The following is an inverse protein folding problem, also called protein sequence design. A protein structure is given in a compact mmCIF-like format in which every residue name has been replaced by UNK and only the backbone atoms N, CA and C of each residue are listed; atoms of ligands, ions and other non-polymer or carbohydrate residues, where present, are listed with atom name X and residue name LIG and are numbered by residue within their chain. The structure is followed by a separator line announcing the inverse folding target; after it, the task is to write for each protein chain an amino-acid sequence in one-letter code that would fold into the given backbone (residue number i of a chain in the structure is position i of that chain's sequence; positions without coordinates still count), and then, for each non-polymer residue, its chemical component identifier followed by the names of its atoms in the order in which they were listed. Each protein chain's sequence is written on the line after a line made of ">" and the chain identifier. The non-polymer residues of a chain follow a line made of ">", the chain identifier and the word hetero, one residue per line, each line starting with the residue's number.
data_IF_829318538102
#
_entry.id   IF_829318538102
#
_cell.length_a   1.000
_cell.length_b   1.000
_cell.length_c   1.000
_cell.angle_alpha   90.00
_cell.angle_beta   90.00
_cell.angle_gamma   90.00
#
_symmetry.space_group_name_H-M   'P 1'
#
loop_
_entity.id
_entity.type
_entity.pdbx_description
1 polymer ?
#
# COMPACT_ATOMS: atom_id res chain seq x y z
N UNK A 1 -14.90 30.02 61.49
CA UNK A 1 -15.12 29.28 62.43
C UNK A 1 -15.09 27.60 61.64
N UNK A 2 -14.46 27.02 62.24
CA UNK A 2 -13.47 26.06 62.39
C UNK A 2 -12.86 25.21 61.25
N UNK A 3 -12.01 24.91 61.47
CA UNK A 3 -10.52 24.86 61.60
C UNK A 3 -10.18 23.45 60.94
N UNK A 4 -9.18 23.36 60.22
CA UNK A 4 -8.01 22.63 59.96
C UNK A 4 -7.81 21.29 60.83
N UNK A 5 -7.63 20.05 60.89
CA UNK A 5 -6.64 19.05 61.27
C UNK A 5 -6.06 18.51 60.25
N UNK A 6 -4.80 18.45 60.27
CA UNK A 6 -3.56 18.08 59.35
C UNK A 6 -3.34 16.76 60.15
N UNK A 7 -2.69 15.38 59.52
CA UNK A 7 -2.33 14.42 59.77
C UNK A 7 -0.95 13.83 58.90
N UNK A 8 0.42 14.06 59.53
CA UNK A 8 1.62 13.31 58.76
C UNK A 8 1.70 11.98 58.09
N UNK A 9 1.47 11.78 57.36
CA UNK A 9 1.90 10.58 57.24
C UNK A 9 3.48 9.73 56.37
N UNK A 10 3.96 9.62 57.88
CA UNK A 10 5.50 8.79 57.98
C UNK A 10 5.25 7.60 56.48
N UNK A 11 6.28 7.65 55.64
CA UNK A 11 6.22 6.60 55.12
C UNK A 11 7.69 5.59 55.23
N UNK A 12 7.83 4.59 55.59
CA UNK A 12 9.31 4.19 55.68
C UNK A 12 10.04 3.97 54.43
N UNK A 13 11.24 3.75 54.35
CA UNK A 13 11.49 3.59 52.58
C UNK A 13 12.23 2.29 52.88
N UNK A 14 12.06 1.46 52.04
CA UNK A 14 12.41 0.02 51.60
C UNK A 14 12.89 -0.10 50.74
N UNK A 15 14.55 -0.47 51.29
CA UNK A 15 15.71 -0.90 50.57
C UNK A 15 15.34 -1.66 49.19
N UNK A 16 15.92 -1.52 48.09
CA UNK A 16 15.70 -2.29 46.70
C UNK A 16 16.54 -3.85 46.68
N UNK A 17 15.97 -4.64 46.56
CA UNK A 17 15.91 -5.84 47.09
C UNK A 17 17.26 -6.46 45.86
N UNK A 18 18.57 -6.53 46.11
CA UNK A 18 19.04 -6.89 44.94
C UNK A 18 19.14 -8.40 44.35
N UNK A 19 17.99 -8.70 43.58
CA UNK A 19 17.85 -9.91 42.91
C UNK A 19 18.88 -10.58 42.01
N UNK A 20 20.12 -10.85 42.49
CA UNK A 20 20.70 -11.51 41.82
C UNK A 20 19.95 -12.72 40.82
N UNK A 21 20.41 -12.62 39.00
CA UNK A 21 20.00 -13.02 38.28
C UNK A 21 20.10 -14.73 38.29
N UNK A 22 19.19 -15.85 38.54
CA UNK A 22 19.53 -17.57 38.99
C UNK A 22 20.83 -17.79 37.84
N UNK A 23 21.62 -18.05 38.35
CA UNK A 23 22.38 -18.99 37.46
C UNK A 23 22.34 -19.87 36.18
N UNK A 24 21.27 -20.79 36.46
CA UNK A 24 20.90 -21.07 35.56
C UNK A 24 20.37 -20.33 33.80
N UNK A 25 20.04 -18.93 34.22
CA UNK A 25 19.86 -17.81 33.32
C UNK A 25 21.30 -17.47 32.29
N UNK A 26 22.20 -17.59 33.65
CA UNK A 26 23.67 -17.50 32.87
C UNK A 26 23.60 -18.74 31.97
N UNK A 27 23.33 -19.92 32.18
CA UNK A 27 23.93 -21.19 31.81
C UNK A 27 23.24 -21.18 29.97
N UNK A 28 21.94 -20.78 30.11
CA UNK A 28 21.54 -20.55 28.92
C UNK A 28 21.90 -20.03 28.19
N UNK A 29 22.31 -18.49 28.73
CA UNK A 29 23.07 -17.70 27.62
C UNK A 29 24.18 -17.88 27.24
N UNK A 30 24.68 -18.78 27.97
CA UNK A 30 26.24 -19.37 27.89
C UNK A 30 26.02 -20.31 26.61
N UNK A 31 25.02 -21.34 26.67
CA UNK A 31 24.94 -22.48 25.78
C UNK A 31 24.41 -21.57 24.14
N UNK A 32 23.70 -20.74 24.48
CA UNK A 32 23.33 -20.13 23.17
C UNK A 32 24.22 -19.37 22.50
N UNK A 33 24.68 -18.52 22.85
CA UNK A 33 26.31 -17.85 22.35
C UNK A 33 27.15 -19.09 21.90
N UNK A 34 27.62 -20.47 22.40
CA UNK A 34 28.28 -21.57 22.14
C UNK A 34 27.12 -21.78 21.03
N UNK A 35 26.26 -22.25 20.73
CA UNK A 35 25.61 -22.97 19.81
C UNK A 35 25.44 -21.91 18.53
N UNK A 36 25.21 -19.78 19.24
CA UNK A 36 25.50 -19.29 17.58
C UNK A 36 26.68 -19.04 17.15
N UNK A 37 27.86 -19.25 18.09
CA UNK A 37 29.37 -19.36 17.53
C UNK A 37 29.91 -20.56 16.68
N UNK A 38 29.62 -21.71 17.34
CA UNK A 38 29.36 -23.03 15.87
C UNK A 38 28.68 -22.78 14.79
N UNK A 39 27.22 -22.35 14.59
CA UNK A 39 26.72 -22.13 13.35
C UNK A 39 27.66 -20.93 12.47
N UNK A 40 27.64 -20.09 12.96
CA UNK A 40 28.95 -19.08 12.38
C UNK A 40 30.15 -19.65 11.91
N UNK A 41 30.89 -20.61 12.85
CA UNK A 41 32.23 -20.90 12.42
C UNK A 41 31.42 -22.00 11.41
N UNK A 42 30.95 -22.88 11.45
CA UNK A 42 30.18 -23.74 10.46
C UNK A 42 29.95 -23.10 9.23
N UNK A 43 29.39 -21.96 8.83
CA UNK A 43 29.13 -21.07 7.89
C UNK A 43 30.49 -20.44 7.42
N UNK A 44 31.57 -20.12 7.99
CA UNK A 44 32.62 -19.27 7.36
C UNK A 44 33.59 -20.98 6.92
N UNK A 45 33.93 -21.83 7.82
CA UNK A 45 34.86 -22.64 7.41
C UNK A 45 34.13 -24.04 6.19
N UNK A 46 32.55 -24.08 6.53
CA UNK A 46 32.25 -25.21 5.74
C UNK A 46 32.07 -25.23 4.15
N UNK A 47 32.59 -24.01 3.52
CA UNK A 47 32.26 -23.77 2.48
C UNK A 47 33.94 -23.61 1.35
N UNK A 48 34.25 -24.15 1.46
CA UNK A 48 35.74 -24.40 1.31
C UNK A 48 36.70 -25.67 1.32
N UNK A 49 36.22 -26.67 0.83
CA UNK A 49 37.55 -28.16 0.39
C UNK A 49 36.47 -28.88 -0.31
N UNK A 50 36.81 -29.08 -1.54
CA UNK A 50 36.88 -29.99 -2.64
C UNK A 50 36.69 -29.66 -4.14
N UNK A 51 38.28 -29.76 -4.65
CA UNK A 51 38.86 -30.80 -4.86
C UNK A 51 39.55 -30.67 -5.91
N UNK A 52 40.93 -30.46 -6.15
CA UNK A 52 42.21 -30.34 -7.11
C UNK A 52 41.79 -31.33 -7.90
N UNK A 53 41.91 -31.14 -9.37
CA UNK A 53 41.99 -32.27 -10.22
C UNK A 53 42.29 -31.25 -11.87
N UNK A 54 43.50 -31.37 -11.93
CA UNK A 54 44.46 -31.16 -13.49
C UNK A 54 43.48 -30.50 -14.59
N UNK A 55 44.21 -29.65 -15.45
CA UNK A 55 44.38 -28.92 -16.63
C UNK A 55 45.03 -30.29 -17.52
N UNK A 56 44.69 -30.27 -18.51
CA UNK A 56 45.54 -29.61 -19.76
C UNK A 56 45.19 -28.95 -21.21
N UNK A 57 45.53 -27.70 -21.22
CA UNK A 57 45.99 -27.48 -22.67
C UNK A 57 44.72 -27.08 -23.77
N UNK A 58 44.66 -25.75 -24.35
CA UNK A 58 44.39 -25.21 -25.39
C UNK A 58 43.20 -25.45 -26.24
N UNK A 59 42.88 -24.26 -26.18
CA UNK A 59 42.67 -23.26 -27.72
C UNK A 59 41.87 -21.90 -26.93
N UNK A 60 42.52 -20.98 -27.90
CA UNK A 60 41.61 -19.84 -28.03
C UNK A 60 40.37 -20.16 -29.24
N UNK A 61 39.28 -20.10 -28.23
CA UNK A 61 38.06 -19.72 -28.92
C UNK A 61 37.41 -18.32 -28.37
N UNK A 62 37.00 -17.37 -28.69
CA UNK A 62 36.14 -16.31 -28.62
C UNK A 62 34.95 -16.91 -28.37
N UNK A 63 34.15 -17.21 -27.15
CA UNK A 63 32.95 -17.42 -26.78
C UNK A 63 32.23 -16.18 -26.42
N UNK A 64 30.99 -15.89 -26.85
CA UNK A 64 30.67 -14.37 -26.63
C UNK A 64 30.08 -14.76 -25.21
N UNK A 65 30.41 -13.28 -25.05
CA UNK A 65 30.05 -12.54 -23.83
C UNK A 65 28.97 -13.12 -22.99
N UNK A 66 29.04 -13.67 -21.81
CA UNK A 66 28.02 -14.03 -21.16
C UNK A 66 26.63 -12.81 -20.96
N UNK A 67 26.26 -13.08 -22.16
CA UNK A 67 25.01 -12.15 -21.67
C UNK A 67 24.24 -12.77 -20.61
N UNK A 68 24.20 -11.42 -19.59
CA UNK A 68 23.51 -11.45 -18.23
C UNK A 68 22.08 -12.30 -18.27
N UNK A 69 22.10 -13.67 -18.04
CA UNK A 69 20.64 -14.26 -18.19
C UNK A 69 20.24 -13.11 -16.98
N UNK A 70 19.32 -12.17 -17.47
CA UNK A 70 18.06 -12.25 -16.40
C UNK A 70 17.03 -13.14 -15.99
N UNK A 71 18.07 -13.69 -14.74
CA UNK A 71 16.84 -14.98 -14.16
C UNK A 71 15.84 -14.46 -13.66
N UNK A 72 14.90 -14.79 -14.23
CA UNK A 72 13.51 -14.66 -14.18
C UNK A 72 13.18 -15.45 -12.31
N UNK A 73 14.02 -14.90 -11.48
CA UNK A 73 14.07 -15.44 -9.96
C UNK A 73 13.31 -14.96 -9.16
N UNK A 74 12.54 -13.91 -9.52
CA UNK A 74 11.78 -12.92 -8.64
C UNK A 74 10.37 -13.79 -8.24
N UNK A 75 9.52 -14.75 -8.76
CA UNK A 75 8.93 -15.65 -8.35
C UNK A 75 9.08 -16.46 -7.01
N UNK A 76 10.49 -17.14 -7.26
CA UNK A 76 10.87 -17.70 -6.05
C UNK A 76 10.79 -17.62 -4.51
N UNK A 77 10.67 -16.14 -4.68
CA UNK A 77 11.02 -15.61 -3.18
C UNK A 77 9.54 -14.66 -2.97
N UNK A 78 9.00 -13.95 -3.96
CA UNK A 78 8.02 -13.06 -4.00
C UNK A 78 8.56 -11.98 -4.04
N UNK A 79 10.37 -11.54 -3.98
CA UNK A 79 10.57 -10.46 -3.97
C UNK A 79 11.15 -9.32 -5.45
N UNK A 80 10.71 -8.23 -5.66
CA UNK A 80 10.94 -7.48 -6.57
C UNK A 80 12.43 -7.37 -6.83
N UNK A 81 12.72 -7.52 -7.99
CA UNK A 81 14.33 -8.00 -8.21
C UNK A 81 14.96 -6.71 -8.84
N UNK A 82 14.71 -5.49 -9.07
CA UNK A 82 15.06 -4.17 -9.26
C UNK A 82 14.75 -3.47 -7.89
N UNK A 83 16.05 -4.14 -7.55
CA UNK A 83 15.44 -2.91 -6.09
C UNK A 83 17.06 -2.20 -6.01
N UNK A 84 16.95 -0.73 -6.13
CA UNK A 84 18.11 0.56 -5.87
C UNK A 84 18.06 0.83 -4.00
N UNK A 85 19.07 1.61 -4.13
CA UNK A 85 18.84 2.20 -2.61
C UNK A 85 17.76 2.68 -1.87
N UNK A 86 16.93 3.70 -2.68
CA UNK A 86 15.59 3.93 -2.56
C UNK A 86 14.21 3.73 -3.74
N UNK A 87 14.34 3.02 -3.95
CA UNK A 87 13.46 2.05 -5.15
C UNK A 87 13.26 0.77 -4.94
N UNK A 88 12.25 0.39 -5.40
CA UNK A 88 12.16 -1.30 -5.78
C UNK A 88 11.10 -1.35 -6.53
N UNK A 89 11.38 -2.20 -7.59
CA UNK A 89 10.87 -2.06 -8.80
C UNK A 89 9.80 -3.82 -8.62
N UNK A 90 8.59 -3.52 -8.49
CA UNK A 90 7.24 -4.71 -8.81
C UNK A 90 7.08 -4.60 -9.84
N UNK A 91 7.56 -5.86 -10.68
CA UNK A 91 7.30 -5.85 -12.32
C UNK A 91 5.46 -6.92 -12.09
N UNK A 92 5.33 -6.70 -13.46
CA UNK A 92 4.11 -7.20 -14.02
C UNK A 92 3.79 -6.55 -15.29
N UNK A 93 3.33 -7.01 -16.44
CA UNK A 93 2.89 -6.70 -17.59
C UNK A 93 1.26 -6.63 -17.34
N UNK A 94 0.30 -6.96 -16.63
CA UNK A 94 -0.60 -6.66 -16.47
C UNK A 94 -1.35 -5.82 -15.28
N UNK A 95 -2.43 -5.85 -14.78
CA UNK A 95 -2.55 -5.30 -13.08
C UNK A 95 -3.10 -6.99 -12.40
N UNK A 96 -3.56 -7.68 -12.83
CA UNK A 96 -3.40 -9.15 -12.57
C UNK A 96 -2.06 -9.30 -11.55
N UNK A 97 -1.11 -9.66 -12.50
CA UNK A 97 0.17 -10.20 -12.03
C UNK A 97 1.23 -8.86 -11.25
N UNK A 98 0.89 -7.79 -11.22
CA UNK A 98 1.25 -6.75 -11.07
C UNK A 98 0.25 -6.94 -8.79
N UNK A 99 -1.00 -7.02 -8.84
CA UNK A 99 -2.16 -7.27 -7.70
C UNK A 99 -1.16 -8.77 -6.93
N UNK A 100 -0.61 -9.59 -7.95
CA UNK A 100 -0.12 -10.50 -6.93
C UNK A 100 1.23 -10.38 -6.73
N UNK A 101 1.71 -10.12 -6.89
CA UNK A 101 3.37 -9.48 -6.53
C UNK A 101 3.00 -8.38 -5.82
N UNK A 102 2.31 -7.15 -5.53
CA UNK A 102 2.10 -6.49 -4.45
C UNK A 102 2.32 -7.21 -3.28
N UNK A 103 1.01 -8.34 -3.28
CA UNK A 103 0.81 -8.51 -2.19
C UNK A 103 1.77 -9.62 -1.38
N UNK A 104 2.36 -10.37 -2.86
CA UNK A 104 3.60 -10.86 -1.94
C UNK A 104 4.81 -10.27 -1.37
N UNK A 105 4.71 -9.10 -1.89
CA UNK A 105 5.84 -8.04 -1.42
C UNK A 105 5.14 -7.71 0.27
N UNK A 106 3.54 -7.89 0.41
CA UNK A 106 2.88 -6.67 1.78
C UNK A 106 3.19 -8.37 2.53
N UNK A 107 3.13 -9.49 1.91
CA UNK A 107 2.87 -10.54 2.46
C UNK A 107 3.91 -11.49 2.55
N UNK A 108 4.91 -11.26 2.72
CA UNK A 108 6.64 -12.10 2.13
C UNK A 108 6.70 -13.10 3.31
N UNK A 109 6.28 -13.55 4.45
CA UNK A 109 6.23 -14.86 4.81
C UNK A 109 4.48 -14.96 5.93
N UNK A 110 3.69 -15.76 5.26
CA UNK A 110 2.63 -16.47 6.05
C UNK A 110 2.89 -17.06 7.08
N UNK A 111 2.31 -17.54 8.59
CA UNK A 111 2.08 -17.98 9.25
C UNK A 111 1.58 -17.44 10.59
N UNK A 112 1.64 -18.21 11.70
CA UNK A 112 0.57 -17.74 12.57
C UNK A 112 0.81 -16.77 13.19
N UNK A 113 -0.52 -16.33 12.77
CA UNK A 113 -0.83 -14.20 13.22
C UNK A 113 -0.29 -13.51 12.38
N UNK A 114 0.28 -13.70 10.58
CA UNK A 114 0.70 -13.32 9.74
C UNK A 114 0.02 -13.19 8.83
N UNK A 115 -1.32 -13.68 8.77
CA UNK A 115 -2.09 -13.95 7.54
C UNK A 115 -3.00 -12.79 7.98
N UNK A 116 -3.89 -12.37 6.84
CA UNK A 116 -4.80 -11.48 6.63
C UNK A 116 -6.06 -12.06 7.04
N UNK A 117 -7.07 -10.92 7.83
CA UNK A 117 -8.39 -11.70 8.34
C UNK A 117 -9.04 -12.47 7.11
N UNK A 118 -8.74 -11.19 6.32
CA UNK A 118 -9.59 -11.76 4.26
C UNK A 118 -9.14 -11.10 3.27
N UNK A 119 -9.29 -11.83 2.52
CA UNK A 119 -8.82 -11.39 0.73
C UNK A 119 -10.47 -10.57 -0.01
N UNK A 120 -10.17 -9.70 -0.16
CA UNK A 120 -10.79 -8.69 -1.33
C UNK A 120 -10.65 -9.44 -2.48
N UNK A 121 -11.56 -9.41 -3.26
CA UNK A 121 -11.42 -10.13 -4.79
C UNK A 121 -12.25 -9.12 -5.49
N UNK A 122 -11.63 -8.61 -6.79
CA UNK A 122 -12.29 -8.14 -7.73
C UNK A 122 -11.50 -8.19 -9.27
N UNK A 123 -12.61 -8.15 -10.44
CA UNK A 123 -12.18 -8.18 -11.74
C UNK A 123 -11.50 -7.22 -12.06
N UNK A 124 -10.03 -7.23 -13.04
CA UNK A 124 -9.39 -6.21 -13.65
C UNK A 124 -10.59 -5.28 -14.61
N UNK A 125 -10.99 -6.31 -15.22
CA UNK A 125 -12.31 -5.88 -16.35
C UNK A 125 -13.61 -4.98 -15.60
N UNK A 126 -13.74 -4.65 -14.36
CA UNK A 126 -14.83 -4.22 -13.84
C UNK A 126 -13.65 -3.31 -12.98
N UNK A 127 -12.83 -1.93 -13.51
CA UNK A 127 -12.41 -0.99 -12.79
C UNK A 127 -13.21 -0.28 -12.04
N UNK A 128 -14.14 -0.07 -11.98
CA UNK A 128 -14.49 0.77 -10.53
C UNK A 128 -15.09 -0.14 -9.53
N UNK A 129 -15.44 -1.39 -9.51
CA UNK A 129 -15.08 -2.14 -9.12
C UNK A 129 -13.89 -3.04 -7.79
N UNK A 130 -13.20 -2.81 -8.50
CA UNK A 130 -11.58 -2.76 -8.49
C UNK A 130 -11.17 -1.64 -7.34
N UNK A 131 -11.55 -0.92 -8.05
CA UNK A 131 -11.01 1.32 -7.64
C UNK A 131 -12.25 0.84 -5.62
N UNK A 132 -13.13 0.50 -5.77
CA UNK A 132 -13.64 0.53 -4.35
C UNK A 132 -13.69 -0.43 -3.61
N UNK A 133 -13.28 -1.48 -3.99
CA UNK A 133 -12.82 -2.90 -3.21
C UNK A 133 -11.37 -2.67 -2.45
N UNK A 134 -10.81 -1.66 -2.97
CA UNK A 134 -9.33 -0.94 -1.84
C UNK A 134 -9.87 -0.84 -0.63
N UNK A 135 -10.84 -0.13 -0.68
CA UNK A 135 -11.34 0.38 0.95
C UNK A 135 -11.28 -0.73 2.01
N UNK A 136 -11.84 -2.09 1.62
CA UNK A 136 -11.91 -2.85 2.67
C UNK A 136 -10.41 -3.38 3.28
N UNK A 137 -9.26 -2.79 2.32
CA UNK A 137 -7.94 -3.08 2.68
C UNK A 137 -7.61 -2.53 3.97
N UNK A 138 -8.36 -1.38 4.38
CA UNK A 138 -7.75 -0.32 5.72
C UNK A 138 -8.08 -1.53 6.61
N UNK A 139 -7.59 -1.26 8.11
CA UNK A 139 -7.88 -1.71 9.59
C UNK A 139 -9.28 -0.71 9.44
N UNK A 140 -10.09 -1.68 10.72
CA UNK A 140 -9.97 -2.91 11.08
C UNK A 140 -10.32 -4.30 10.38
N UNK A 141 -10.95 -3.70 9.07
CA UNK A 141 -11.00 -4.94 7.88
C UNK A 141 -9.84 -5.81 7.48
N UNK A 142 -9.05 -5.17 7.56
CA UNK A 142 -8.00 -5.39 6.90
C UNK A 142 -7.45 -6.38 5.96
N UNK A 143 -8.42 -6.37 4.89
CA UNK A 143 -8.53 -7.48 3.52
C UNK A 143 -8.16 -7.02 2.10
N UNK A 144 -6.80 -7.15 2.06
CA UNK A 144 -5.68 -6.73 1.16
C UNK A 144 -6.76 -6.82 -0.31
N UNK A 145 -6.66 -5.95 -1.31
CA UNK A 145 -6.83 -6.58 -2.64
C UNK A 145 -6.21 -7.52 -3.48
N UNK A 146 -6.76 -8.08 -4.00
CA UNK A 146 -6.44 -9.50 -5.46
C UNK A 146 -7.39 -8.68 -6.35
N UNK A 147 -6.63 -8.68 -7.71
CA UNK A 147 -7.06 -8.48 -8.64
C UNK A 147 -7.42 -10.08 -9.50
N UNK A 148 -8.09 -10.14 -10.02
CA UNK A 148 -8.62 -11.60 -11.20
C UNK A 148 -8.94 -11.18 -12.51
N UNK A 149 -8.59 -12.06 -13.29
CA UNK A 149 -8.98 -11.88 -14.70
C UNK A 149 -10.45 -12.41 -15.03
N UNK A 150 -11.09 -11.52 -15.76
CA UNK A 150 -12.44 -11.93 -15.86
C UNK A 150 -13.00 -13.11 -15.10
N UNK A 151 -13.54 -12.18 -14.03
CA UNK A 151 -14.64 -12.79 -12.58
C UNK A 151 -14.32 -13.93 -12.26
N UNK A 152 -13.10 -14.83 -12.28
CA UNK A 152 -12.54 -15.93 -11.76
C UNK A 152 -10.68 -15.42 -11.30
N UNK A 153 -10.74 -16.09 -10.24
CA UNK A 153 -9.07 -16.49 -9.92
C UNK A 153 -8.33 -17.04 -11.01
N UNK A 154 -6.91 -17.07 -11.30
CA UNK A 154 -6.15 -17.95 -12.80
C UNK A 154 -5.68 -18.61 -11.27
N UNK A 155 -4.61 -19.72 -11.77
CA UNK A 155 -4.34 -20.73 -10.95
C UNK A 155 -3.07 -20.06 -10.19
N UNK A 156 -2.30 -18.98 -10.36
CA UNK A 156 -1.55 -18.34 -9.74
C UNK A 156 -2.30 -17.49 -8.09
N UNK A 157 -3.08 -16.86 -8.81
CA UNK A 157 -4.12 -15.82 -7.74
C UNK A 157 -4.57 -17.22 -7.15
N UNK A 158 -4.72 -18.37 -7.07
CA UNK A 158 -5.34 -19.32 -6.12
C UNK A 158 -4.75 -20.14 -5.36
N UNK A 159 -3.11 -20.25 -6.02
CA UNK A 159 -2.11 -20.47 -5.00
C UNK A 159 -1.96 -19.62 -4.37
N UNK A 160 -1.67 -18.54 -4.69
CA UNK A 160 -1.20 -17.15 -3.40
C UNK A 160 -2.47 -16.57 -2.69
N UNK A 161 -3.83 -17.10 -3.03
CA UNK A 161 -4.87 -17.07 -1.74
C UNK A 161 -4.57 -17.97 -0.57
N UNK A 162 -4.22 -19.47 -1.39
CA UNK A 162 -3.84 -20.80 -0.57
C UNK A 162 -2.68 -20.02 0.19
N UNK A 163 -2.10 -19.68 -0.28
CA UNK A 163 -0.91 -18.80 0.65
C UNK A 163 -1.18 -18.56 1.83
N UNK A 164 -2.00 -17.17 1.57
CA UNK A 164 -2.18 -16.34 2.09
C UNK A 164 -3.12 -16.45 3.52
N UNK A 165 -3.52 -18.00 2.85
CA UNK A 165 -4.61 -18.85 4.37
C UNK A 165 -5.56 -17.71 5.42
N UNK A 166 -6.22 -16.73 4.23
CA UNK A 166 -7.33 -16.14 5.13
C UNK A 166 -8.24 -16.47 6.37
N UNK A 167 -8.12 -16.00 7.71
CA UNK A 167 -8.61 -16.59 8.82
C UNK A 167 -10.22 -16.75 9.22
N UNK A 168 -10.72 -15.34 8.81
CA UNK A 168 -11.94 -14.85 9.14
C UNK A 168 -11.86 -14.12 10.64
N UNK A 169 -11.97 -13.33 10.79
CA UNK A 169 -12.38 -12.14 11.99
C UNK A 169 -13.74 -11.68 12.19
N UNK A 170 -13.50 -11.17 13.73
CA UNK A 170 -15.62 -10.60 13.98
C UNK A 170 -15.80 -9.25 12.78
N UNK A 171 -14.46 -8.11 12.83
CA UNK A 171 -14.25 -7.46 11.91
C UNK A 171 -14.44 -7.64 10.00
N UNK A 172 -13.93 -9.15 9.87
CA UNK A 172 -14.47 -9.57 8.72
C UNK A 172 -15.88 -10.19 8.15
N UNK A 173 -16.88 -9.90 9.73
CA UNK A 173 -17.82 -10.83 10.01
C UNK A 173 -17.76 -12.10 10.21
N UNK A 174 -16.36 -12.80 10.11
CA UNK A 174 -15.90 -14.42 10.25
C UNK A 174 -16.01 -15.04 8.68
N UNK A 175 -16.00 -13.42 7.70
CA UNK A 175 -15.35 -13.89 6.40
C UNK A 175 -14.24 -13.87 5.89
N UNK A 176 -13.51 -15.11 5.13
CA UNK A 176 -12.31 -14.94 4.97
C UNK A 176 -12.30 -14.26 3.46
N UNK A 177 -13.05 -14.39 2.48
CA UNK A 177 -12.96 -13.90 1.25
C UNK A 177 -14.57 -12.52 0.67
N UNK A 178 -14.02 -11.51 0.50
CA UNK A 178 -14.78 -10.33 -0.05
C UNK A 178 -14.64 -10.56 -1.82
N UNK A 179 -16.21 -10.98 -2.21
CA UNK A 179 -15.94 -10.86 -3.89
C UNK A 179 -16.64 -9.56 -3.98
N UNK A 180 -16.14 -8.41 -4.87
CA UNK A 180 -16.87 -7.07 -5.28
C UNK A 180 -17.20 -7.19 -6.99
N UNK A 181 -18.62 -6.88 -7.20
CA UNK A 181 -18.61 -6.98 -8.36
C UNK A 181 -18.79 -8.72 -9.24
N UNK A 182 -18.58 -8.46 -10.49
CA UNK A 182 -18.65 -9.81 -11.10
C UNK A 182 -17.27 -10.74 -11.04
N UNK A 183 -17.14 -11.41 -9.53
CA UNK A 183 -16.16 -12.02 -9.42
C UNK A 183 -17.20 -13.31 -8.35
N UNK A 184 -16.61 -14.18 -9.37
CA UNK A 184 -16.52 -15.99 -8.72
C UNK A 184 -16.00 -16.19 -7.62
N UNK A 185 -16.55 -16.28 -6.20
CA UNK A 185 -16.34 -16.71 -5.04
C UNK A 185 -15.15 -17.92 -5.40
N UNK A 186 -14.02 -18.25 -4.25
CA UNK A 186 -13.37 -19.35 -4.37
C UNK A 186 -13.52 -20.53 -4.14
N UNK A 187 -13.26 -21.60 -4.02
CA UNK A 187 -13.88 -22.83 -3.95
C UNK A 187 -13.10 -23.24 -2.47
N UNK A 188 -13.84 -23.55 -1.08
CA UNK A 188 -13.33 -23.74 0.04
C UNK A 188 -13.10 -22.39 1.01
N UNK A 189 -13.84 -21.29 0.36
CA UNK A 189 -13.64 -20.16 1.76
C UNK A 189 -14.82 -19.68 2.06
N UNK A 190 -15.27 -19.47 3.08
CA UNK A 190 -16.26 -18.34 3.34
C UNK A 190 -16.20 -16.88 2.58
N UNK A 191 -17.03 -16.72 1.84
CA UNK A 191 -16.94 -15.38 1.10
C UNK A 191 -18.29 -14.80 1.35
N UNK A 192 -18.27 -13.57 1.36
CA UNK A 192 -19.05 -12.47 0.99
C UNK A 192 -19.04 -11.53 0.13
N UNK A 193 -20.26 -11.63 -1.04
CA UNK A 193 -20.21 -11.41 -2.00
C UNK A 193 -21.15 -9.88 -2.07
N UNK A 194 -20.82 -8.73 -2.47
CA UNK A 194 -20.93 -7.51 -3.00
C UNK A 194 -21.19 -7.46 -4.74
N UNK A 195 -22.39 -7.92 -5.20
CA UNK A 195 -22.66 -8.47 -6.69
C UNK A 195 -23.14 -7.14 -7.84
N UNK A 196 -22.58 -7.38 -8.72
CA UNK A 196 -23.72 -6.22 -9.57
C UNK A 196 -22.66 -5.99 -10.64
N UNK A 197 -22.84 -5.31 -11.83
CA UNK A 197 -22.50 -4.49 -12.72
C UNK A 197 -23.02 -3.15 -12.90
N UNK A 198 -23.76 -2.25 -11.89
CA UNK A 198 -23.72 -0.70 -11.93
C UNK A 198 -22.33 -0.60 -10.70
N UNK A 199 -21.68 0.67 -11.10
CA UNK A 199 -20.72 1.18 -10.26
C UNK A 199 -21.48 2.02 -8.86
N UNK A 200 -22.45 2.60 -9.14
CA UNK A 200 -23.01 3.26 -8.51
C UNK A 200 -23.84 2.52 -7.09
N UNK A 201 -24.13 0.70 -7.52
CA UNK A 201 -24.96 0.09 -7.02
C UNK A 201 -24.13 -0.29 -5.94
N UNK A 202 -23.24 -0.80 -6.65
CA UNK A 202 -21.77 -1.59 -6.00
C UNK A 202 -21.21 -0.95 -4.79
N UNK A 203 -20.94 0.26 -5.20
CA UNK A 203 -20.63 1.46 -4.58
C UNK A 203 -21.07 1.63 -3.01
N UNK A 204 -22.83 1.75 -3.37
CA UNK A 204 -23.72 2.05 -2.21
C UNK A 204 -23.67 0.48 -1.12
N UNK A 205 -23.36 -0.67 -1.95
CA UNK A 205 -23.89 -1.93 -1.25
C UNK A 205 -22.25 -2.33 -0.74
N UNK A 206 -21.30 -2.32 -0.64
CA UNK A 206 -20.33 -1.77 -0.08
C UNK A 206 -19.85 -1.13 0.98
N UNK A 207 -20.56 0.55 0.78
CA UNK A 207 -20.62 1.21 1.79
C UNK A 207 -21.31 0.97 3.28
N UNK A 208 -22.34 0.34 2.94
CA UNK A 208 -23.49 -0.22 3.34
C UNK A 208 -22.78 -1.72 4.53
N UNK A 209 -22.27 -2.35 3.57
CA UNK A 209 -21.53 -3.18 4.17
C UNK A 209 -20.38 -3.03 5.02
N UNK A 210 -19.21 -2.14 4.77
CA UNK A 210 -18.56 -1.42 5.21
C UNK A 210 -19.02 -1.10 6.74
N UNK A 211 -19.74 -0.02 6.58
CA UNK A 211 -20.43 0.72 7.73
C UNK A 211 -21.39 -0.42 8.68
N UNK A 212 -21.48 -1.62 8.34
CA UNK A 212 -22.01 -2.60 9.56
C UNK A 212 -20.96 -3.78 10.15
N UNK A 213 -19.29 -3.30 9.16
CA UNK A 213 -18.19 -4.11 9.93
C UNK A 213 -17.78 -3.61 10.46
N UNK A 214 -17.66 -1.54 10.60
CA UNK A 214 -16.85 -0.82 11.31
C UNK A 214 -18.16 -0.29 12.44
N UNK A 215 -19.29 -0.45 12.21
CA UNK A 215 -20.16 -0.27 12.97
C UNK A 215 -20.55 1.42 13.11
N UNK A 216 -20.31 1.77 11.99
CA UNK A 216 -20.38 3.59 11.69
C UNK A 216 -20.20 3.83 10.23
N UNK A 217 -20.61 4.57 9.90
CA UNK A 217 -19.96 5.54 8.45
C UNK A 217 -18.98 5.74 8.70
N UNK A 218 -18.15 5.80 7.28
CA UNK A 218 -17.08 6.45 6.86
C UNK A 218 -16.60 7.81 7.65
N UNK A 219 -15.28 7.83 7.73
CA UNK A 219 -14.54 9.30 8.33
C UNK A 219 -14.70 10.50 6.66
N UNK A 220 -14.58 10.20 5.58
CA UNK A 220 -15.19 10.79 4.38
C UNK A 220 -15.51 9.83 3.37
N UNK A 221 -16.45 10.57 2.42
CA UNK A 221 -16.52 9.89 1.19
C UNK A 221 -15.89 10.55 -0.03
N UNK A 222 -14.79 9.73 -0.56
CA UNK A 222 -14.20 10.20 -2.10
C UNK A 222 -15.06 10.41 -2.76
N UNK A 223 -15.42 11.21 -3.91
CA UNK A 223 -15.87 11.20 -5.03
C UNK A 223 -15.20 11.39 -6.40
N UNK A 224 -15.27 10.61 -7.04
CA UNK A 224 -14.51 10.55 -8.57
C UNK A 224 -15.52 10.23 -9.66
N UNK A 225 -14.92 10.15 -11.12
CA UNK A 225 -15.48 10.32 -12.24
C UNK A 225 -15.44 8.66 -11.93
N UNK A 226 -16.60 7.81 -12.73
CA UNK A 226 -17.09 6.89 -13.37
C UNK A 226 -16.49 6.77 -14.60
N UNK A 227 -15.97 7.45 -15.35
CA UNK A 227 -15.74 7.76 -16.60
C UNK A 227 -13.80 7.50 -17.17
N UNK A 228 -13.12 7.70 -16.03
CA UNK A 228 -11.71 7.80 -16.40
C UNK A 228 -10.96 7.19 -15.08
N UNK A 229 -10.16 6.23 -15.35
CA UNK A 229 -9.67 5.85 -13.89
C UNK A 229 -8.36 5.96 -13.75
N UNK A 230 -7.61 7.20 -14.36
CA UNK A 230 -6.88 7.99 -13.79
C UNK A 230 -7.07 8.53 -12.50
N UNK A 231 -8.31 8.90 -12.54
CA UNK A 231 -8.44 10.20 -11.31
C UNK A 231 -8.76 9.50 -10.18
N UNK A 232 -9.20 7.80 -10.43
CA UNK A 232 -10.10 7.07 -8.85
C UNK A 232 -8.43 6.10 -8.46
N UNK A 233 -7.83 5.62 -9.51
CA UNK A 233 -6.50 5.18 -8.72
C UNK A 233 -5.85 5.64 -7.64
N UNK A 234 -5.30 7.58 -7.55
CA UNK A 234 -5.25 7.93 -6.24
C UNK A 234 -6.00 7.93 -4.97
N UNK A 235 -7.50 7.90 -5.31
CA UNK A 235 -8.84 7.44 -4.73
C UNK A 235 -8.46 6.14 -3.87
N UNK A 236 -7.99 4.84 -4.54
CA UNK A 236 -8.09 3.95 -4.11
C UNK A 236 -7.11 3.51 -3.18
N UNK A 237 -5.56 4.17 -3.74
CA UNK A 237 -4.51 3.94 -2.51
C UNK A 237 -4.91 4.29 -1.28
N UNK A 238 -5.75 6.42 -1.55
CA UNK A 238 -5.93 6.83 0.29
C UNK A 238 -6.87 5.78 0.32
N UNK A 239 -7.66 5.10 0.18
CA UNK A 239 -9.09 4.28 0.72
C UNK A 239 -8.74 2.82 1.00
N UNK A 240 -7.53 2.38 0.54
CA UNK A 240 -6.78 1.08 1.00
C UNK A 240 -5.86 1.46 2.41
N UNK A 241 -5.67 2.38 2.55
CA UNK A 241 -4.87 3.34 4.15
C UNK A 241 -6.12 3.82 4.69
N UNK A 242 -7.01 4.66 4.33
CA UNK A 242 -8.12 5.17 5.34
C UNK A 242 -9.42 4.46 5.75
N UNK A 243 -9.65 3.63 4.79
CA UNK A 243 -10.74 2.96 4.94
C UNK A 243 -12.15 3.71 4.36
N UNK A 244 -11.85 4.82 4.04
CA UNK A 244 -13.34 6.07 2.97
C UNK A 244 -14.04 5.28 1.99
N UNK A 245 -14.79 5.88 2.06
CA UNK A 245 -15.56 4.98 0.84
C UNK A 245 -15.49 5.47 -0.48
N UNK A 246 -15.60 5.57 -1.58
CA UNK A 246 -14.93 5.50 -3.03
C UNK A 246 -16.72 5.51 -3.60
N UNK A 247 -17.01 6.69 -4.05
CA UNK A 247 -18.67 6.86 -4.87
C UNK A 247 -18.00 7.47 -6.07
N UNK A 248 -18.81 7.15 -6.96
CA UNK A 248 -18.73 7.43 -8.25
C UNK A 248 -19.60 8.68 -8.92
N UNK A 249 -19.66 9.65 -10.02
CA UNK A 249 -20.15 10.26 -10.44
C UNK A 249 -20.05 9.60 -11.91
N UNK A 250 -20.95 10.58 -12.97
CA UNK A 250 -21.01 10.37 -14.45
C UNK A 250 -20.03 12.25 -13.61
N UNK A 251 -19.38 12.96 -15.45
CA UNK A 251 -19.06 14.09 -15.87
C UNK A 251 -20.27 15.39 -15.08
N UNK A 252 -21.12 14.95 -15.64
CA UNK A 252 -22.22 15.98 -15.09
C UNK A 252 -23.62 15.73 -14.28
N UNK A 253 -23.56 14.04 -13.90
CA UNK A 253 -24.97 13.76 -13.16
C UNK A 253 -24.45 13.40 -11.87
N UNK A 254 -25.25 13.33 -10.56
CA UNK A 254 -24.87 11.87 -9.75
C UNK A 254 -25.70 10.94 -9.66
N UNK A 255 -25.37 9.91 -10.08
CA UNK A 255 -26.42 8.79 -10.03
C UNK A 255 -27.81 8.86 -8.85
N UNK A 256 -28.70 8.39 -9.23
CA UNK A 256 -29.68 8.15 -7.73
C UNK A 256 -29.26 7.16 -6.47
N UNK A 257 -28.60 6.13 -6.67
CA UNK A 257 -28.17 5.33 -6.01
C UNK A 257 -27.28 6.20 -4.68
N UNK A 258 -26.95 6.71 -5.38
CA UNK A 258 -25.42 7.66 -5.04
C UNK A 258 -26.10 8.52 -3.56
N UNK A 259 -26.85 9.55 -4.67
CA UNK A 259 -27.89 10.61 -4.52
C UNK A 259 -28.54 10.02 -3.18
N UNK A 260 -29.80 9.39 -3.21
CA UNK A 260 -30.74 8.19 -2.63
C UNK A 260 -29.44 8.36 -1.29
N UNK A 261 -28.53 7.65 -1.39
CA UNK A 261 -27.40 7.10 0.01
C UNK A 261 -26.86 8.18 0.69
N UNK A 262 -26.51 9.13 0.27
CA UNK A 262 -26.08 10.31 0.75
C UNK A 262 -27.34 11.23 1.59
N UNK A 263 -28.50 11.13 1.34
CA UNK A 263 -29.69 11.94 1.75
C UNK A 263 -29.82 11.19 3.33
N UNK A 264 -29.55 9.73 3.45
CA UNK A 264 -29.78 9.24 4.81
C UNK A 264 -29.16 10.26 5.88
N UNK A 265 -29.74 10.09 6.76
CA UNK A 265 -29.48 10.89 7.78
C UNK A 265 -27.72 10.50 8.56
N UNK A 266 -27.55 9.23 8.50
CA UNK A 266 -26.41 8.80 9.18
C UNK A 266 -25.19 9.08 7.90
N UNK A 267 -25.10 9.41 7.08
CA UNK A 267 -24.40 9.87 5.94
C UNK A 267 -24.19 11.45 5.80
N UNK A 268 -24.93 12.44 6.26
CA UNK A 268 -25.42 13.55 6.22
C UNK A 268 -24.30 14.72 6.42
N UNK A 269 -23.58 14.48 7.55
CA UNK A 269 -22.47 14.82 7.83
C UNK A 269 -21.03 14.22 8.19
N UNK A 270 -21.10 13.42 7.25
CA UNK A 270 -19.52 12.78 6.34
C UNK A 270 -19.34 14.19 5.26
N UNK A 271 -18.49 14.09 5.52
CA UNK A 271 -17.66 15.34 4.71
C UNK A 271 -17.33 13.95 3.56
N UNK A 272 -17.23 14.82 2.05
CA UNK A 272 -17.23 14.55 0.59
C UNK A 272 -16.10 15.44 0.03
N UNK A 273 -14.99 14.88 -0.57
CA UNK A 273 -13.94 14.92 -0.52
C UNK A 273 -13.56 14.70 -2.70
N UNK A 274 -13.80 15.73 -3.22
CA UNK A 274 -13.66 15.22 -5.02
C UNK A 274 -12.45 15.15 -5.25
N UNK A 275 -11.95 13.91 -6.19
CA UNK A 275 -11.20 13.81 -7.08
C UNK A 275 -11.05 14.11 -8.51
N UNK A 276 -10.36 15.11 -8.91
CA UNK A 276 -10.61 15.15 -10.43
C UNK A 276 -10.68 16.82 -10.69
N UNK A 277 -10.48 17.17 -11.80
CA UNK A 277 -10.96 18.57 -12.17
C UNK A 277 -12.34 18.70 -12.83
N UNK A 278 -13.14 19.92 -13.05
CA UNK A 278 -14.26 19.79 -13.40
C UNK A 278 -14.49 19.64 -14.95
N UNK A 279 -13.72 18.91 -15.76
CA UNK A 279 -13.73 18.16 -16.39
C UNK A 279 -14.10 16.45 -16.25
N UNK A 280 -13.58 16.06 -15.02
CA UNK A 280 -13.71 14.99 -14.79
C UNK A 280 -15.16 14.81 -14.24
N UNK A 281 -15.21 15.40 -13.11
CA UNK A 281 -16.22 15.98 -12.22
C UNK A 281 -16.97 17.91 -12.29
N UNK A 282 -18.18 17.80 -12.83
CA UNK A 282 -18.21 19.14 -12.87
C UNK A 282 -18.69 20.06 -11.25
N UNK A 283 -18.61 21.26 -12.17
CA UNK A 283 -18.77 22.12 -10.60
C UNK A 283 -20.45 21.90 -10.47
N UNK A 284 -21.08 21.23 -11.48
CA UNK A 284 -22.69 21.51 -11.26
C UNK A 284 -22.68 20.11 -10.43
N UNK A 285 -22.21 19.08 -10.59
CA UNK A 285 -22.02 17.87 -9.44
C UNK A 285 -21.98 17.92 -8.31
N UNK A 286 -20.48 19.20 -7.89
CA UNK A 286 -19.93 19.37 -6.72
C UNK A 286 -20.90 20.20 -6.16
N UNK A 287 -21.64 21.12 -6.74
CA UNK A 287 -23.07 21.94 -6.15
C UNK A 287 -23.90 21.04 -5.58
N UNK A 288 -24.24 19.81 -6.66
CA UNK A 288 -25.65 18.77 -5.83
C UNK A 288 -24.66 18.28 -4.94
N UNK A 289 -23.79 17.77 -5.07
CA UNK A 289 -23.58 17.10 -3.63
C UNK A 289 -23.38 17.71 -1.89
N UNK A 290 -22.95 18.71 -2.39
CA UNK A 290 -23.33 20.16 -1.34
C UNK A 290 -24.63 20.46 -0.98
N UNK A 291 -25.55 19.53 -1.79
CA UNK A 291 -27.33 19.84 -0.92
C UNK A 291 -27.33 18.69 -0.38
N UNK A 292 -26.82 17.72 -0.34
CA UNK A 292 -26.44 16.07 -0.13
C UNK A 292 -25.90 15.63 1.11
N UNK A 293 -24.33 16.31 1.51
CA UNK A 293 -23.78 15.97 2.77
C UNK A 293 -23.43 18.03 2.97
N UNK A 294 -22.43 17.46 4.54
CA UNK A 294 -22.58 18.37 5.20
C UNK A 294 -21.22 19.58 4.85
N UNK A 295 -20.18 18.97 3.80
CA UNK A 295 -19.23 19.80 3.09
C UNK A 295 -18.97 18.76 2.02
N UNK A 296 -18.52 19.69 1.26
CA UNK A 296 -17.81 18.71 -0.08
C UNK A 296 -16.81 20.02 -0.80
N UNK A 297 -15.41 19.27 -0.59
CA UNK A 297 -14.28 20.02 -0.98
C UNK A 297 -13.89 19.19 -1.74
N UNK A 298 -12.82 19.96 -2.86
CA UNK A 298 -12.35 19.52 -4.19
C UNK A 298 -10.64 19.43 -3.45
N UNK A 299 -10.21 18.32 -3.97
CA UNK A 299 -8.86 18.34 -4.21
C UNK A 299 -8.38 18.97 -5.96
N UNK A 300 -7.10 19.76 -5.64
CA UNK A 300 -7.00 20.59 -6.61
C UNK A 300 -6.51 19.27 -7.77
N UNK A 301 -6.02 19.87 -8.94
CA UNK A 301 -5.15 19.13 -10.20
C UNK A 301 -6.35 19.12 -11.61
N UNK A 302 -5.11 19.38 -12.47
CA UNK A 302 -5.90 19.80 -14.28
C UNK A 302 -6.00 18.71 -15.01
N UNK A 303 -5.20 17.80 -14.37
CA UNK A 303 -4.79 16.55 -15.39
C UNK A 303 -4.37 15.13 -13.96
N UNK A 304 -4.27 13.94 -14.78
CA UNK A 304 -3.95 12.68 -13.14
C UNK A 304 -2.99 12.73 -12.94
N UNK A 305 -1.54 13.36 -13.49
CA UNK A 305 -0.36 12.96 -12.63
C UNK A 305 -0.53 14.25 -11.54
N UNK A 306 -1.13 15.94 -12.12
CA UNK A 306 -1.14 16.55 -11.09
C UNK A 306 -2.06 16.71 -9.91
N UNK A 307 -3.42 15.80 -10.17
CA UNK A 307 -4.14 15.30 -9.29
C UNK A 307 -4.03 14.18 -8.18
N UNK A 308 -3.10 13.16 -8.29
CA UNK A 308 -2.48 12.06 -7.71
C UNK A 308 -1.43 13.47 -7.13
N UNK A 309 -0.67 14.21 -7.16
CA UNK A 309 0.45 14.62 -6.73
C UNK A 309 0.15 15.53 -5.50
N UNK A 310 -1.25 16.21 -5.76
CA UNK A 310 -1.72 17.31 -5.35
C UNK A 310 -2.85 16.92 -3.43
N UNK A 311 -3.37 15.45 -4.04
CA UNK A 311 -3.90 14.52 -3.25
C UNK A 311 -2.49 14.18 -2.01
N UNK A 312 -1.36 13.85 -2.12
CA UNK A 312 -0.22 14.03 -1.86
C UNK A 312 -0.03 14.88 -0.89
N UNK A 313 -0.23 16.17 -1.63
CA UNK A 313 0.14 17.11 -0.35
C UNK A 313 -1.53 17.35 0.33
N UNK A 314 -2.06 16.97 0.00
CA UNK A 314 -3.24 17.56 0.56
C UNK A 314 -3.69 17.05 1.79
N UNK A 315 -4.11 18.13 3.05
CA UNK A 315 -4.53 17.98 3.88
C UNK A 315 -5.79 18.37 4.10
N UNK A 316 -6.85 17.87 4.95
CA UNK A 316 -8.15 18.70 5.44
C UNK A 316 -8.62 17.77 5.87
N UNK A 317 -8.35 18.24 7.46
CA UNK A 317 -9.09 17.46 8.74
C UNK A 317 -8.50 15.87 8.65
N UNK A 318 -9.33 15.24 8.79
CA UNK A 318 -8.65 13.66 8.41
C UNK A 318 -8.15 13.22 7.22
N UNK A 319 -8.51 13.84 6.09
CA UNK A 319 -8.65 13.30 4.63
C UNK A 319 -6.90 14.21 3.87
N UNK A 320 -6.70 13.00 3.36
CA UNK A 320 -5.54 13.34 2.69
C UNK A 320 -3.87 13.53 3.30
N UNK A 321 -3.14 12.90 2.56
CA UNK A 321 -2.04 11.96 2.98
C UNK A 321 -0.82 12.95 3.53
N UNK A 322 -1.02 14.43 3.32
CA UNK A 322 0.14 15.55 3.84
C UNK A 322 1.02 15.28 3.88
N UNK A 323 1.44 14.54 2.83
CA UNK A 323 3.23 14.45 3.03
C UNK A 323 4.00 15.58 1.92
N UNK A 324 4.59 16.49 3.15
CA UNK A 324 5.63 17.82 3.04
C UNK A 324 6.27 17.73 3.53
N UNK A 325 6.95 16.44 4.00
CA UNK A 325 8.18 16.75 4.73
C UNK A 325 9.08 14.82 4.64
N UNK A 326 10.01 14.69 4.57
CA UNK A 326 10.98 13.68 4.29
C UNK A 326 10.64 12.68 5.56
N UNK A 327 10.61 11.18 5.18
CA UNK A 327 10.25 10.19 5.64
C UNK A 327 9.18 9.25 4.94
N UNK A 328 8.94 9.03 3.84
CA UNK A 328 7.52 8.59 3.18
C UNK A 328 7.63 7.39 1.81
N UNK A 329 6.52 6.43 1.75
CA UNK A 329 6.84 5.63 1.11
C UNK A 329 5.65 6.47 -0.37
N UNK A 330 6.40 6.13 -1.47
CA UNK A 330 5.71 6.39 -2.66
C UNK A 330 5.61 5.00 -3.46
N UNK A 331 4.37 5.07 -4.64
CA UNK A 331 4.13 4.56 -5.28
C UNK A 331 4.20 4.80 -6.81
N UNK A 332 4.91 4.64 -7.67
CA UNK A 332 5.01 5.25 -9.14
C UNK A 332 4.44 4.73 -9.94
N UNK A 333 3.08 5.13 -10.63
CA UNK A 333 2.80 4.34 -11.86
C UNK A 333 2.98 4.79 -13.50
N UNK A 334 2.65 4.68 -14.55
CA UNK A 334 1.91 5.93 -15.63
C UNK A 334 0.78 5.92 -15.27
N UNK A 335 0.06 6.93 -16.19
CA UNK A 335 -1.28 7.65 -16.14
C UNK A 335 -2.25 7.40 -16.87
N UNK A 336 -1.38 6.80 -17.81
CA UNK A 336 -2.19 5.40 -19.21
C UNK A 336 -2.41 4.22 -18.35
N UNK A 337 -1.93 3.60 -17.61
CA UNK A 337 -2.23 2.56 -16.73
C UNK A 337 -2.90 2.52 -15.28
N UNK A 338 -3.61 3.07 -15.07
CA UNK A 338 -4.25 3.50 -13.67
C UNK A 338 -4.86 2.19 -12.64
N UNK A 339 -4.77 1.39 -13.50
CA UNK A 339 -4.76 -0.20 -13.22
C UNK A 339 -4.26 -1.00 -12.08
N UNK A 340 -2.63 -0.42 -12.87
CA UNK A 340 -1.21 -0.71 -11.88
C UNK A 340 -1.45 0.15 -10.15
N UNK A 341 -1.73 1.30 -10.30
CA UNK A 341 -2.13 1.78 -8.67
C UNK A 341 -3.21 0.92 -8.16
N UNK A 342 -4.12 0.70 -8.84
CA UNK A 342 -4.77 -0.35 -8.11
C UNK A 342 -4.64 -1.70 -7.87
N UNK A 343 -3.65 -1.56 -8.82
CA UNK A 343 -3.29 -3.41 -8.23
C UNK A 343 -1.73 -3.20 -7.48
N UNK A 344 -1.66 -1.89 -7.13
CA UNK A 344 -0.44 -1.53 -5.70
C UNK A 344 -1.11 -1.52 -4.44
N UNK A 345 -2.14 -1.17 -4.29
CA UNK A 345 -2.77 -0.77 -3.31
C UNK A 345 -2.76 -2.03 -1.65
N UNK A 346 -2.18 -3.29 -1.82
CA UNK A 346 -1.76 -3.47 -0.83
C UNK A 346 -0.69 -2.81 -0.11
N UNK A 347 0.42 -2.44 -0.88
CA UNK A 347 1.33 -1.63 -0.46
C UNK A 347 0.85 -0.37 0.51
N UNK A 348 -0.28 0.07 0.11
CA UNK A 348 -0.51 1.05 1.03
C UNK A 348 -1.21 0.74 2.51
N UNK A 349 -1.34 -0.49 2.39
CA UNK A 349 -1.91 -0.75 4.15
C UNK A 349 -1.11 -1.11 5.04
N UNK A 350 0.20 -0.95 4.68
CA UNK A 350 1.19 -1.49 5.78
C UNK A 350 3.05 -0.38 5.39
N UNK A 351 3.49 -0.71 6.36
CA UNK A 351 5.23 0.00 6.02
C UNK A 351 5.19 1.35 5.66
N UNK A 352 5.44 1.69 4.98
CA UNK A 352 5.75 3.21 4.85
C UNK A 352 4.29 4.26 3.92
N UNK A 353 3.28 3.55 4.08
CA UNK A 353 1.74 3.51 3.66
C UNK A 353 2.06 4.25 2.32
N UNK A 354 2.54 4.17 1.84
CA UNK A 354 3.30 4.76 0.32
C UNK A 354 1.71 5.41 -0.67
N UNK A 355 1.76 6.47 -0.70
CA UNK A 355 1.22 7.25 -1.88
C UNK A 355 1.09 7.02 -3.02
N UNK A 356 0.14 7.34 -3.99
CA UNK A 356 0.35 7.10 -5.27
C UNK A 356 0.64 8.69 -6.25
N UNK A 357 2.02 8.08 -6.91
CA UNK A 357 2.05 9.25 -7.58
C UNK A 357 1.84 8.71 -9.34
N UNK A 358 2.37 10.10 -10.26
CA UNK A 358 2.27 9.24 -11.67
C UNK A 358 3.57 10.02 -12.17
N UNK A 359 3.36 9.19 -13.36
CA UNK A 359 4.25 9.92 -15.05
C UNK A 359 3.31 9.63 -15.94
N UNK A 360 3.57 10.57 -17.00
CA UNK A 360 3.11 10.25 -18.16
C UNK A 360 3.70 9.67 -19.43
N UNK A 361 4.79 9.79 -18.57
CA UNK A 361 6.03 9.28 -19.89
C UNK A 361 7.02 7.85 -19.28
N UNK A 362 7.54 7.00 -20.22
CA UNK A 362 8.30 6.11 -19.41
C UNK A 362 9.98 6.61 -19.23
N UNK A 363 10.52 7.79 -19.70
CA UNK A 363 11.50 7.39 -19.50
C UNK A 363 11.74 9.15 -18.82
N UNK A 364 11.17 10.00 -18.85
CA UNK A 364 11.22 11.27 -17.82
C UNK A 364 10.30 11.68 -17.09
N UNK A 365 10.22 11.87 -16.01
CA UNK A 365 9.69 12.50 -14.70
C UNK A 365 9.09 13.57 -15.25
N UNK A 366 7.56 13.92 -14.89
CA UNK A 366 7.30 14.79 -15.20
C UNK A 366 7.90 16.52 -14.32
N UNK A 367 8.31 17.41 -14.45
CA UNK A 367 8.61 18.59 -13.20
C UNK A 367 8.06 18.10 -12.04
N UNK A 368 6.80 18.88 -12.45
CA UNK A 368 6.70 18.91 -10.66
C UNK A 368 6.42 17.82 -10.04
N UNK A 369 6.57 16.64 -10.37
CA UNK A 369 6.90 15.67 -9.51
C UNK A 369 8.42 15.32 -9.36
N UNK A 370 9.24 15.72 -9.83
CA UNK A 370 10.62 15.84 -9.71
C UNK A 370 10.79 16.72 -8.60
N UNK A 371 10.12 17.72 -8.75
CA UNK A 371 10.64 19.22 -7.72
C UNK A 371 9.53 18.59 -6.83
N UNK A 372 8.58 18.02 -6.34
CA UNK A 372 8.30 17.51 -5.20
C UNK A 372 8.77 16.68 -4.40
N UNK A 373 9.40 15.68 -5.16
CA UNK A 373 10.18 14.77 -4.94
C UNK A 373 11.58 15.17 -3.96
N UNK A 374 12.05 16.67 -4.69
CA UNK A 374 13.14 16.89 -4.17
C UNK A 374 13.38 17.69 -3.29
N UNK A 375 11.94 18.53 -3.17
CA UNK A 375 11.28 19.29 -2.16
C UNK A 375 10.83 18.57 -0.35
N UNK A 376 10.85 17.08 -0.77
CA UNK A 376 10.83 16.27 0.25
C UNK A 376 11.74 15.36 0.82
N UNK A 377 13.10 15.34 -0.18
CA UNK A 377 14.37 14.74 -0.28
C UNK A 377 14.58 14.65 1.25
N UNK A 378 15.21 13.82 1.25
CA UNK A 378 15.38 13.60 3.06
C UNK A 378 17.01 13.37 3.84
N UNK A 379 17.44 14.72 4.30
CA UNK A 379 18.53 15.18 4.59
C UNK A 379 19.05 14.65 5.97
N UNK A 380 20.77 14.94 6.22
CA UNK A 380 21.88 14.94 7.34
C UNK A 380 22.37 15.85 7.62
N UNK A 381 22.97 16.05 8.95
CA UNK A 381 23.59 17.03 9.08
C UNK A 381 24.83 16.27 9.64
N UNK A 382 25.08 15.32 10.41
CA UNK A 382 25.89 14.71 11.22
C UNK A 382 25.88 12.67 11.09
N UNK A 383 24.62 12.75 11.11
CA UNK A 383 24.99 11.15 11.38
C UNK A 383 23.49 10.16 10.45
N UNK A 384 24.08 9.80 9.35
CA UNK A 384 22.96 9.25 8.39
C UNK A 384 21.82 8.18 8.99
N UNK A 385 22.66 7.49 9.71
CA UNK A 385 21.62 6.28 10.74
C UNK A 385 20.63 6.99 11.70
N UNK A 386 20.39 8.05 11.53
CA UNK A 386 19.36 8.62 12.54
C UNK A 386 18.50 9.26 11.49
N UNK A 387 18.92 9.81 10.14
CA UNK A 387 17.79 10.37 9.57
C UNK A 387 16.31 9.22 9.08
N UNK A 388 15.64 10.28 8.26
CA UNK A 388 14.36 9.74 7.66
C UNK A 388 14.68 9.07 6.35
N UNK A 389 13.84 8.69 5.66
CA UNK A 389 14.26 7.50 4.61
C UNK A 389 12.94 7.96 3.45
N UNK A 390 13.10 8.29 2.47
CA UNK A 390 12.29 8.13 0.81
C UNK A 390 12.12 7.00 0.52
N UNK A 391 11.23 5.89 0.21
CA UNK A 391 11.18 5.12 -0.70
C UNK A 391 10.28 4.98 -1.39
N UNK A 392 10.53 4.62 -2.83
CA UNK A 392 9.79 4.70 -3.73
C UNK A 392 9.69 3.33 -4.90
N UNK A 393 8.48 2.55 -4.74
CA UNK A 393 7.58 1.23 -5.39
C UNK A 393 7.52 1.99 -6.74
N UNK A 394 8.33 1.70 -7.55
CA UNK A 394 8.31 1.52 -9.38
C UNK A 394 7.08 0.20 -9.82
N UNK A 395 6.15 0.50 -10.23
CA UNK A 395 5.34 -0.46 -10.59
C UNK A 395 5.27 -0.66 -12.38
N UNK A 396 5.50 -1.83 -12.59
CA UNK A 396 5.02 -2.33 -13.97
C UNK A 396 6.74 -2.80 -14.40
N UNK A 397 7.14 -2.95 -15.53
CA UNK A 397 8.29 -3.44 -16.14
C UNK A 397 9.11 -2.61 -16.74
N UNK A 398 10.10 -2.70 -17.27
CA UNK A 398 11.65 -1.54 -17.79
C UNK A 398 10.45 -1.01 -19.26
N UNK A 399 9.54 -1.77 -19.83
CA UNK A 399 8.91 -1.07 -20.87
C UNK A 399 7.73 0.05 -20.17
N UNK A 400 7.50 -0.26 -19.06
CA UNK A 400 6.11 1.01 -18.55
C UNK A 400 6.98 2.13 -17.78
N UNK A 401 7.91 1.42 -17.18
CA UNK A 401 9.17 2.84 -16.64
C UNK A 401 9.93 2.39 -17.13
N UNK A 402 11.12 3.10 -17.39
CA UNK A 402 12.61 2.86 -17.85
C UNK A 402 13.38 2.82 -16.45
N UNK A 403 14.79 2.10 -17.26
CA UNK A 403 15.65 2.21 -15.62
C UNK A 403 16.29 3.52 -15.55
N UNK A 404 16.18 4.48 -16.27
CA UNK A 404 16.81 5.97 -16.46
C UNK A 404 15.78 7.02 -16.07
N UNK A 405 14.58 6.78 -15.72
CA UNK A 405 13.51 7.30 -14.94
C UNK A 405 13.53 6.74 -13.30
N UNK A 406 13.80 5.50 -13.28
CA UNK A 406 14.20 4.55 -11.99
C UNK A 406 14.84 5.17 -11.38
N UNK A 407 16.10 5.34 -11.86
CA UNK A 407 17.59 6.06 -11.51
C UNK A 407 17.49 7.31 -11.02
N UNK A 408 16.44 8.26 -12.03
CA UNK A 408 16.05 9.92 -11.73
C UNK A 408 15.45 9.80 -10.13
N UNK A 409 14.26 9.11 -10.09
CA UNK A 409 13.57 8.60 -8.83
C UNK A 409 14.48 8.71 -8.04
N UNK A 410 15.26 7.62 -8.21
CA UNK A 410 16.21 7.23 -6.29
C UNK A 410 17.31 7.97 -6.58
N UNK A 411 17.65 8.99 -7.20
CA UNK A 411 18.80 9.89 -6.99
C UNK A 411 17.22 11.23 -6.66
N UNK A 412 16.08 11.30 -6.65
CA UNK A 412 15.82 12.53 -5.97
C UNK A 412 15.08 12.17 -4.22
N UNK A 413 14.91 10.63 -4.34
CA UNK A 413 14.74 9.80 -3.28
C UNK A 413 16.16 9.54 -2.12
N UNK A 414 16.87 9.99 -2.74
CA UNK A 414 18.35 9.86 -1.85
C UNK A 414 18.68 10.93 -0.43
N UNK A 415 19.09 10.18 0.49
CA UNK A 415 19.48 10.62 1.65
C UNK A 415 20.80 11.86 1.38
N UNK A 416 21.04 13.32 1.54
CA UNK A 416 21.73 13.95 1.08
C UNK A 416 22.29 14.44 2.23
N UNK A 417 23.51 14.98 2.49
CA UNK A 417 24.11 15.62 3.23
C UNK A 417 23.91 17.21 3.29
N UNK A 418 22.84 17.58 4.43
CA UNK A 418 22.84 18.83 4.56
C UNK A 418 23.76 19.62 5.09
N UNK A 419 24.79 20.46 4.30
CA UNK A 419 25.51 21.65 5.03
C UNK A 419 24.92 23.01 5.86
N UNK A 420 25.43 22.57 7.62
CA UNK A 420 24.83 23.76 8.16
C UNK A 420 25.38 25.00 8.08
N UNK A 421 25.17 25.99 7.22
CA UNK A 421 25.72 27.21 7.15
C UNK A 421 25.67 27.59 8.52
N UNK A 422 26.69 28.29 9.16
CA UNK A 422 27.24 28.79 10.80
C UNK A 422 27.52 30.08 10.81
#
# INVERSE_FOLDING_TARGET
>A
MAKASGRPINAPAGEPDSGGVPWLGLAVIGLLVLILATLVGYLIFGIGREGDGARPGGTEGEGPSPGVEVVQSGRVLGLPLNATRNTTRVPGDDPVDISLATLLASYPAVGPGSAPPAVTLASADQWQAAVMAASLSAEPISAPLMLAPSGKLSSEGSELLDTLAPVGSPQTGEKQVFTIGEVAPPSGYDARKVPGDDPAKIAVDLAELKARLTEGPPDAFVVTSAEDAAYAAPAATWAARSGDVILFTDRNSVPEATAAFLRKKENRSVPIFVLGPTDAVSAEVVKRLGKLAGSVERVPGSGPVEAALELVRFSSGSFGWNLNDPGHGYTLIRSDRPMDGVAATPLSTGGTWPALLMTDDASELPDDVLEYLLDVQPGYTTDPTRALYNHVWIIGTESTIDLDQQAEVDRAAELTLVETTG
#
